data_IF_037053194125
#
_entry.id   IF_037053194125
#
_cell.length_a   1.000
_cell.length_b   1.000
_cell.length_c   1.000
_cell.angle_alpha   90.00
_cell.angle_beta   90.00
_cell.angle_gamma   90.00
#
_symmetry.space_group_name_H-M   'P 1'
#
loop_
_entity.id
_entity.type
_entity.pdbx_description
1 polymer ?
#
# COMPACT_ATOMS: atom_id res chain seq x y z
N UNK A 1 -28.09 20.81 3.91
CA UNK A 1 -26.86 19.77 3.24
C UNK A 1 -26.50 18.84 4.14
N UNK A 2 -26.66 17.26 4.09
CA UNK A 2 -26.17 16.23 5.08
C UNK A 2 -27.16 15.22 5.85
N UNK A 3 -28.78 15.87 5.58
CA UNK A 3 -29.51 14.82 6.50
C UNK A 3 -29.93 13.12 6.16
N UNK A 4 -29.73 13.63 4.79
CA UNK A 4 -29.73 11.96 3.97
C UNK A 4 -28.58 11.30 4.09
N UNK A 5 -27.02 11.65 4.50
CA UNK A 5 -26.20 11.09 4.58
C UNK A 5 -26.17 10.29 6.52
N UNK A 6 -26.54 11.55 7.06
CA UNK A 6 -26.84 11.29 8.40
C UNK A 6 -27.76 10.25 8.78
N UNK A 7 -29.14 10.49 8.38
CA UNK A 7 -30.29 9.16 8.07
C UNK A 7 -29.60 7.96 8.05
N UNK A 8 -28.65 7.46 6.89
CA UNK A 8 -28.65 6.81 6.29
C UNK A 8 -27.08 5.93 7.07
N UNK A 9 -26.51 6.83 7.59
CA UNK A 9 -25.03 6.02 8.29
C UNK A 9 -24.99 6.38 9.67
N UNK A 10 -25.56 7.75 10.48
CA UNK A 10 -24.60 7.93 11.15
C UNK A 10 -26.11 7.57 12.32
N UNK A 11 -27.67 8.18 12.16
CA UNK A 11 -28.81 8.00 12.85
C UNK A 11 -28.88 6.35 13.74
N UNK A 12 -28.37 5.59 13.17
CA UNK A 12 -28.87 4.33 13.76
C UNK A 12 -27.51 3.88 14.57
N UNK A 13 -27.89 3.30 15.52
CA UNK A 13 -26.11 2.62 15.99
C UNK A 13 -25.76 1.76 15.55
N UNK A 14 -26.48 0.58 15.34
CA UNK A 14 -26.43 -0.43 14.68
C UNK A 14 -25.49 -0.55 13.00
N UNK A 15 -26.24 0.54 12.16
CA UNK A 15 -25.58 1.17 10.23
C UNK A 15 -23.78 1.78 11.14
N UNK A 16 -24.37 2.47 12.58
CA UNK A 16 -23.03 3.96 12.83
C UNK A 16 -21.88 2.77 12.56
N UNK A 17 -21.89 1.65 13.47
CA UNK A 17 -20.91 0.60 13.83
C UNK A 17 -20.27 -0.06 12.63
N UNK A 18 -21.34 -0.64 11.69
CA UNK A 18 -21.17 -1.19 10.54
C UNK A 18 -20.04 -0.70 9.50
N UNK A 19 -20.90 1.09 9.58
CA UNK A 19 -20.08 2.13 8.63
C UNK A 19 -18.30 2.08 9.44
N UNK A 20 -18.60 2.84 10.45
CA UNK A 20 -17.23 2.66 11.15
C UNK A 20 -16.13 1.11 10.30
N UNK A 21 -16.36 -0.20 10.78
CA UNK A 21 -15.90 -1.01 10.25
C UNK A 21 -15.39 -1.47 8.93
N UNK A 22 -16.36 -0.85 8.10
CA UNK A 22 -16.31 -0.73 6.56
C UNK A 22 -15.39 -0.08 6.16
N UNK A 23 -15.52 1.16 6.49
CA UNK A 23 -14.47 2.24 6.33
C UNK A 23 -13.64 2.08 7.26
N UNK A 24 -13.15 1.52 8.51
CA UNK A 24 -11.81 1.39 8.22
C UNK A 24 -11.25 -0.18 7.81
N UNK A 25 -11.95 -0.97 6.97
CA UNK A 25 -11.11 -2.27 6.29
C UNK A 25 -10.96 -1.29 5.05
N UNK A 26 -11.67 -0.55 4.70
CA UNK A 26 -11.32 0.14 3.28
C UNK A 26 -9.99 0.78 3.32
N UNK A 27 -10.29 1.99 4.00
CA UNK A 27 -9.38 2.80 4.84
C UNK A 27 -7.89 1.93 4.79
N UNK A 28 -7.65 1.16 5.58
CA UNK A 28 -6.67 0.13 6.08
C UNK A 28 -5.97 0.09 4.70
N UNK A 29 -6.84 -0.57 3.40
CA UNK A 29 -6.21 -1.54 2.40
C UNK A 29 -5.76 0.00 1.60
N UNK A 30 -6.35 1.15 1.55
CA UNK A 30 -6.31 1.93 0.87
C UNK A 30 -4.86 3.14 1.31
N UNK A 31 -5.01 3.54 2.33
CA UNK A 31 -3.79 3.89 3.02
C UNK A 31 -2.79 2.93 2.97
N UNK A 32 -2.32 1.62 3.01
CA UNK A 32 -1.46 0.74 2.62
C UNK A 32 -0.77 1.05 1.65
N UNK A 33 -1.73 0.88 0.29
CA UNK A 33 -1.10 0.58 -0.91
C UNK A 33 -0.52 2.49 -1.19
N UNK A 34 -1.66 3.48 -0.79
CA UNK A 34 -1.07 4.77 -0.96
C UNK A 34 0.17 4.65 -0.06
N UNK A 35 0.50 4.46 0.80
CA UNK A 35 1.74 4.29 1.55
C UNK A 35 2.81 3.91 1.36
N UNK A 36 2.91 2.60 0.56
CA UNK A 36 3.96 2.28 0.17
C UNK A 36 4.37 2.60 -1.65
N UNK A 37 3.40 3.57 -2.10
CA UNK A 37 3.53 3.84 -3.28
C UNK A 37 4.30 5.21 -2.80
N UNK A 38 3.76 6.06 -2.15
CA UNK A 38 4.68 7.34 -1.60
C UNK A 38 5.92 6.83 -0.69
N UNK A 39 6.33 5.76 -0.40
CA UNK A 39 7.46 5.39 0.02
C UNK A 39 8.54 4.88 -0.85
N UNK A 40 7.96 4.01 -1.44
CA UNK A 40 8.62 3.58 -3.20
C UNK A 40 9.03 4.44 -3.94
N UNK A 41 8.83 5.76 -3.90
CA UNK A 41 8.57 7.00 -4.83
C UNK A 41 9.76 7.94 -4.08
N UNK A 42 9.93 7.80 -3.10
CA UNK A 42 10.68 8.85 -2.18
C UNK A 42 12.03 8.02 -1.79
N UNK A 43 11.97 6.52 -1.86
CA UNK A 43 13.30 6.30 -1.86
C UNK A 43 14.06 5.04 -2.78
N UNK A 44 13.17 5.83 -3.76
CA UNK A 44 13.51 5.05 -5.08
C UNK A 44 15.31 4.84 -5.94
N UNK A 45 15.37 3.74 -6.32
CA UNK A 45 16.89 3.60 -6.55
C UNK A 45 17.77 3.06 -5.03
N UNK A 46 17.02 3.24 -3.87
CA UNK A 46 17.87 2.79 -2.78
C UNK A 46 17.32 1.45 -2.37
N UNK A 47 16.22 1.08 -2.09
CA UNK A 47 15.37 0.12 -2.19
C UNK A 47 16.00 -0.86 -2.36
N UNK A 48 15.69 -2.37 -1.98
CA UNK A 48 16.39 -3.51 -2.33
C UNK A 48 15.86 -4.37 -3.80
N UNK A 49 14.39 -3.83 -3.96
CA UNK A 49 14.09 -4.01 -5.33
C UNK A 49 14.68 -3.78 -6.12
N UNK A 50 15.15 -2.44 -6.00
CA UNK A 50 15.99 -1.72 -6.90
C UNK A 50 17.31 -2.10 -7.29
N UNK A 51 17.94 -2.17 -6.20
CA UNK A 51 19.47 -2.49 -5.89
C UNK A 51 19.83 -4.09 -6.21
N UNK A 52 18.73 -4.94 -5.95
CA UNK A 52 19.03 -6.87 -6.04
C UNK A 52 19.56 -7.25 -7.70
N UNK A 53 18.89 -6.47 -8.42
CA UNK A 53 18.96 -6.51 -9.79
C UNK A 53 20.69 -6.71 -10.65
N UNK A 54 21.62 -5.57 -9.53
CA UNK A 54 22.60 -5.60 -9.91
C UNK A 54 23.75 -6.42 -9.49
N UNK A 55 23.18 -7.11 -8.09
CA UNK A 55 24.00 -8.11 -7.62
C UNK A 55 23.77 -9.86 -8.57
N UNK A 56 22.72 -9.80 -8.93
CA UNK A 56 22.11 -10.89 -9.84
C UNK A 56 23.11 -11.23 -11.09
N UNK A 57 23.27 -9.74 -11.52
CA UNK A 57 23.97 -9.63 -12.65
C UNK A 57 25.41 -9.86 -12.90
N UNK A 58 25.77 -9.39 -11.45
CA UNK A 58 27.19 -9.52 -11.30
C UNK A 58 27.71 -10.70 -11.26
N UNK A 59 27.11 -11.78 -10.76
CA UNK A 59 27.38 -13.46 -10.20
C UNK A 59 27.12 -14.00 -11.57
N UNK A 60 25.89 -13.56 -12.41
CA UNK A 60 25.90 -13.93 -13.69
C UNK A 60 27.65 -13.98 -15.00
N UNK A 61 27.70 -12.68 -14.67
CA UNK A 61 29.20 -11.94 -15.30
C UNK A 61 30.34 -12.84 -14.60
N UNK A 62 30.39 -12.91 -13.65
CA UNK A 62 31.32 -13.34 -12.38
C UNK A 62 31.47 -14.84 -12.81
N UNK A 63 30.69 -15.58 -12.91
CA UNK A 63 30.69 -17.04 -13.48
C UNK A 63 30.96 -17.39 -15.08
N UNK A 64 30.43 -16.03 -15.70
CA UNK A 64 30.71 -16.50 -17.24
C UNK A 64 32.29 -15.91 -17.65
N UNK A 65 32.45 -15.52 -16.93
CA UNK A 65 34.11 -15.28 -16.68
C UNK A 65 34.67 -16.15 -16.22
N UNK A 66 34.80 -17.07 -15.73
CA UNK A 66 35.19 -18.45 -15.07
C UNK A 66 35.19 -19.65 -15.80
N UNK A 67 34.44 -19.70 -16.42
CA UNK A 67 34.26 -21.05 -18.00
C UNK A 67 35.38 -20.51 -18.51
#
# INVERSE_FOLDING_TARGET
>A
MNSSLYNLLFKRNSTFIATVFASAFFLKIGLDVITDKVWEKSNAGMQWKDVKPKFLKKEEEDDEDEE
#
